data_IF_022407296240
#
_entry.id   IF_022407296240
#
_cell.length_a   1.000
_cell.length_b   1.000
_cell.length_c   1.000
_cell.angle_alpha   90.00
_cell.angle_beta   90.00
_cell.angle_gamma   90.00
#
_symmetry.space_group_name_H-M   'P 1'
#
loop_
_entity.id
_entity.type
_entity.pdbx_description
1 polymer ?
#
# COMPACT_ATOMS: atom_id res chain seq x y z
N UNK A 1 -3.39 -5.62 6.41
CA UNK A 1 -3.64 -4.87 5.42
C UNK A 1 -2.74 -5.09 4.02
N UNK A 2 -2.84 -4.83 2.64
CA UNK A 2 -2.61 -5.16 1.62
C UNK A 2 -2.65 -4.38 0.85
N UNK A 3 -1.10 -3.96 0.11
CA UNK A 3 -0.99 -3.29 -0.93
C UNK A 3 -0.82 -3.79 -1.73
N UNK A 4 -1.10 -3.49 -3.12
CA UNK A 4 -1.35 -3.37 -4.49
C UNK A 4 -1.08 -2.52 -5.48
N UNK A 5 0.09 -2.74 -6.68
CA UNK A 5 0.30 -2.11 -7.62
C UNK A 5 0.02 -2.60 -9.16
N UNK A 6 -1.05 -2.15 -9.91
CA UNK A 6 -1.49 -2.09 -11.27
C UNK A 6 -0.96 -1.18 -12.20
N UNK A 7 0.14 -1.57 -13.05
CA UNK A 7 0.59 -0.85 -14.34
C UNK A 7 -0.34 -0.84 -15.59
N UNK A 8 -0.62 -0.27 -16.18
CA UNK A 8 -1.36 0.17 -17.33
C UNK A 8 -1.17 -1.31 -17.80
N UNK A 9 -2.38 -1.97 -18.44
CA UNK A 9 -1.96 -3.33 -19.20
C UNK A 9 -1.93 -4.27 -18.62
N UNK A 10 -1.31 -4.21 -17.28
CA UNK A 10 -0.89 -5.83 -16.51
C UNK A 10 -1.90 -5.90 -15.44
N UNK A 11 -2.02 -6.98 -14.84
CA UNK A 11 -2.59 -7.38 -13.52
C UNK A 11 -2.33 -7.47 -12.31
N UNK A 12 -3.18 -7.25 -11.50
CA UNK A 12 -2.99 -5.91 -9.89
C UNK A 12 -1.91 -7.49 -9.36
N UNK A 13 -0.64 -6.62 -9.10
CA UNK A 13 0.15 -7.28 -8.55
C UNK A 13 0.19 -6.84 -6.98
N UNK A 14 1.06 -8.10 -5.85
CA UNK A 14 0.75 -7.96 -4.59
C UNK A 14 2.20 -7.02 -4.55
N UNK A 15 2.24 -5.50 -3.92
CA UNK A 15 3.11 -5.17 -3.46
C UNK A 15 3.88 -5.21 -2.29
N UNK A 16 3.04 -4.76 -0.93
CA UNK A 16 3.67 -5.40 0.46
C UNK A 16 2.15 -6.07 1.33
N UNK A 17 2.54 -6.70 2.61
CA UNK A 17 1.34 -6.70 3.39
C UNK A 17 1.63 -6.63 5.00
N UNK A 18 1.46 -6.19 5.63
CA UNK A 18 1.48 -6.02 6.89
C UNK A 18 0.37 -6.44 8.25
N UNK A 19 0.75 -6.51 8.70
CA UNK A 19 -0.33 -7.03 9.98
C UNK A 19 -0.69 -5.43 10.99
N UNK A 20 -2.16 -4.71 11.13
CA UNK A 20 -2.24 -3.14 11.33
C UNK A 20 -1.99 -3.49 12.95
N UNK A 21 -2.53 -4.74 13.48
CA UNK A 21 -2.10 -4.70 15.21
C UNK A 21 -0.81 -4.55 15.45
N UNK A 22 -0.15 -5.34 14.88
CA UNK A 22 1.45 -5.31 14.92
C UNK A 22 2.41 -4.54 13.58
N UNK A 23 2.04 -3.70 13.25
CA UNK A 23 2.94 -3.37 12.12
C UNK A 23 4.16 -3.11 11.98
N UNK A 24 5.29 -3.51 12.44
CA UNK A 24 7.16 -3.84 12.56
C UNK A 24 7.02 -4.86 11.60
N UNK A 25 5.92 -5.64 11.38
CA UNK A 25 6.48 -6.68 10.65
C UNK A 25 5.55 -6.73 9.02
N UNK A 26 6.07 -5.57 7.88
CA UNK A 26 6.23 -5.65 6.71
C UNK A 26 6.56 -7.34 5.70
N UNK A 27 6.12 -7.56 5.06
CA UNK A 27 6.45 -8.67 4.59
C UNK A 27 6.00 -8.26 2.56
N UNK A 28 7.15 -7.63 1.78
CA UNK A 28 7.25 -7.45 0.95
C UNK A 28 6.94 -8.67 -0.28
N UNK A 29 6.24 -8.41 -1.83
CA UNK A 29 6.37 -9.17 -2.60
C UNK A 29 8.28 -9.71 -3.31
N UNK A 30 7.87 -10.40 -3.97
CA UNK A 30 8.93 -11.10 -4.71
C UNK A 30 9.19 -9.82 -5.89
N UNK A 31 10.52 -9.80 -5.62
CA UNK A 31 11.29 -8.49 -6.82
C UNK A 31 10.73 -7.27 -6.35
N UNK A 32 10.10 -6.72 -4.98
CA UNK A 32 10.29 -5.80 -4.52
C UNK A 32 11.27 -4.97 -3.88
N UNK A 33 11.97 -3.45 -4.21
CA UNK A 33 12.45 -3.10 -3.46
C UNK A 33 11.93 -2.40 -2.12
N UNK A 34 12.38 -3.16 -0.79
CA UNK A 34 11.76 -3.10 0.24
C UNK A 34 12.19 -1.83 0.77
N UNK A 35 13.53 -1.43 -0.01
CA UNK A 35 14.01 0.08 0.62
C UNK A 35 13.40 1.24 0.31
N UNK A 36 12.31 0.84 -0.95
CA UNK A 36 11.54 2.32 -1.44
C UNK A 36 10.61 2.59 -0.77
N UNK A 37 9.59 1.67 -0.63
CA UNK A 37 8.28 1.12 -0.28
C UNK A 37 8.36 1.31 1.72
N UNK A 38 7.63 2.22 1.54
CA UNK A 38 7.56 2.37 3.32
C UNK A 38 5.82 1.99 4.05
N UNK A 39 5.76 1.58 4.58
CA UNK A 39 4.82 1.83 5.48
C UNK A 39 4.84 2.41 6.54
N UNK A 40 3.70 3.75 6.48
CA UNK A 40 3.16 4.61 7.82
C UNK A 40 2.24 3.90 8.51
N UNK A 41 2.02 3.19 9.39
CA UNK A 41 0.78 2.31 10.12
C UNK A 41 0.39 3.55 10.90
N UNK A 42 -0.66 3.51 11.05
CA UNK A 42 -1.76 4.06 12.25
C UNK A 42 -0.93 4.49 13.17
N UNK A 43 -0.78 5.85 13.70
CA UNK A 43 -0.60 6.40 14.61
C UNK A 43 -1.62 6.79 16.09
N UNK A 44 -2.34 6.65 15.64
CA UNK A 44 -3.74 7.22 15.99
C UNK A 44 -5.09 6.78 14.85
N UNK A 45 -5.91 6.95 16.32
CA UNK A 45 -7.35 6.00 15.54
C UNK A 45 -8.29 6.70 14.66
N UNK A 46 -7.37 8.01 14.15
CA UNK A 46 -8.22 8.99 12.80
C UNK A 46 -6.81 8.85 11.58
N UNK A 47 -6.01 8.06 12.08
CA UNK A 47 -4.72 8.28 11.17
C UNK A 47 -4.94 7.46 9.98
N UNK A 48 -4.51 7.95 8.78
CA UNK A 48 -5.10 6.92 8.00
C UNK A 48 -3.79 6.15 7.35
N UNK A 49 -3.87 4.84 7.00
CA UNK A 49 -2.34 4.09 6.98
C UNK A 49 -1.99 4.37 5.22
N UNK A 50 -0.57 5.04 5.46
CA UNK A 50 -0.31 5.40 4.30
C UNK A 50 1.10 4.70 4.26
N UNK A 51 1.63 4.56 2.34
CA UNK A 51 2.43 4.01 1.76
C UNK A 51 3.29 5.34 1.64
N UNK A 52 4.49 5.24 1.65
CA UNK A 52 5.58 6.15 1.44
C UNK A 52 6.48 5.31 0.16
N UNK A 53 6.27 6.01 -0.77
CA UNK A 53 7.56 5.65 -1.95
C UNK A 53 8.77 6.17 -2.49
N UNK A 54 9.70 6.29 -1.77
CA UNK A 54 11.25 6.95 -2.09
C UNK A 54 11.68 6.87 -3.20
N UNK A 55 12.13 7.77 -3.89
CA UNK A 55 12.67 8.30 -5.08
C UNK A 55 12.05 7.56 -6.21
N UNK A 56 10.94 8.48 -6.37
CA UNK A 56 9.74 7.86 -7.28
C UNK A 56 10.41 7.97 -8.42
N UNK A 57 10.29 7.05 -9.55
CA UNK A 57 10.66 6.60 -11.28
C UNK A 57 9.43 6.45 -11.80
N UNK A 58 9.92 6.78 -13.01
CA UNK A 58 8.68 6.24 -13.93
C UNK A 58 7.97 5.06 -14.22
N UNK A 59 8.87 4.32 -13.88
CA UNK A 59 7.86 2.82 -13.50
C UNK A 59 7.21 2.51 -12.61
N UNK A 60 6.92 3.53 -11.32
CA UNK A 60 6.00 3.54 -10.47
C UNK A 60 4.42 4.01 -11.14
N UNK A 61 4.68 4.70 -12.09
CA UNK A 61 3.53 5.24 -12.36
C UNK A 61 2.54 4.17 -12.62
N UNK A 62 1.35 3.72 -11.72
CA UNK A 62 0.06 3.17 -11.55
C UNK A 62 -0.75 3.06 -10.76
N UNK A 63 -1.39 2.31 -10.94
CA UNK A 63 -2.80 2.57 -9.76
C UNK A 63 -2.60 1.71 -8.58
N UNK A 64 -2.57 2.37 -7.64
CA UNK A 64 -2.30 1.74 -6.72
C UNK A 64 -3.45 1.37 -5.60
N UNK A 65 -4.08 0.53 -5.21
CA UNK A 65 -4.54 -0.18 -4.60
C UNK A 65 -4.15 -0.76 -2.69
N UNK A 66 -5.02 -0.48 -1.99
CA UNK A 66 -5.08 -0.77 -0.61
C UNK A 66 -6.67 -2.07 0.01
N UNK A 67 -6.27 -3.12 0.90
CA UNK A 67 -7.32 -4.00 0.98
C UNK A 67 -6.51 -4.39 2.43
N UNK A 68 -8.10 -4.40 3.42
CA UNK A 68 -7.98 -4.98 4.66
C UNK A 68 -8.91 -6.03 4.35
N UNK A 69 -8.08 -7.59 5.28
CA UNK A 69 -8.94 -8.35 5.40
C UNK A 69 -9.13 -8.15 7.38
N UNK A 70 -10.19 -8.52 7.71
CA UNK A 70 -10.64 -8.39 9.05
C UNK A 70 -10.39 -10.12 9.12
N UNK A 71 -9.50 -10.81 9.86
CA UNK A 71 -9.65 -11.70 10.23
C UNK A 71 -10.46 -12.15 11.61
N UNK A 72 -12.37 -12.30 11.42
CA UNK A 72 -13.21 -12.10 12.25
C UNK A 72 -13.59 -13.83 11.99
N UNK A 73 -12.94 -15.19 12.85
CA UNK A 73 -13.33 -16.05 12.98
C UNK A 73 -13.61 -16.96 11.89
N UNK A 74 -13.28 -18.36 11.71
CA UNK A 74 -13.40 -19.39 10.77
C UNK A 74 -15.19 -18.85 10.12
N UNK A 75 -14.82 -19.12 8.92
CA UNK A 75 -15.85 -19.22 8.32
C UNK A 75 -16.06 -18.09 7.06
N UNK A 76 -15.94 -16.78 6.97
CA UNK A 76 -16.08 -16.16 6.01
C UNK A 76 -14.79 -14.76 5.63
N UNK A 77 -13.59 -15.21 5.15
CA UNK A 77 -12.72 -14.28 5.08
C UNK A 77 -13.35 -12.96 4.04
N UNK A 78 -14.15 -11.94 4.50
CA UNK A 78 -14.80 -10.12 4.07
C UNK A 78 -13.35 -9.91 3.28
N UNK A 79 -13.27 -10.13 1.78
CA UNK A 79 -11.84 -8.74 1.48
C UNK A 79 -12.83 -7.46 0.63
N UNK A 80 -12.05 -6.56 1.81
CA UNK A 80 -13.22 -4.99 0.84
C UNK A 80 -11.50 -4.38 0.60
N UNK A 81 -11.60 -3.88 -0.85
CA UNK A 81 -10.63 -3.52 -1.30
C UNK A 81 -11.10 -1.72 -2.41
N UNK A 82 -10.23 -0.97 -1.61
CA UNK A 82 -10.56 0.56 -2.00
C UNK A 82 -9.68 1.11 -2.86
N UNK A 83 -9.33 1.94 -3.57
CA UNK A 83 -8.42 2.76 -4.19
C UNK A 83 -7.94 4.04 -3.39
N UNK A 84 -6.50 3.67 -3.01
CA UNK A 84 -5.67 4.95 -2.25
C UNK A 84 -5.56 5.67 -3.14
N UNK A 85 -6.40 7.25 -2.31
CA UNK A 85 -6.55 8.30 -3.07
C UNK A 85 -4.90 9.07 -2.98
N UNK A 86 -4.55 9.94 -4.09
CA UNK A 86 -3.31 10.34 -4.05
C UNK A 86 -3.33 11.38 -4.08
N UNK A 87 -2.56 11.96 -3.30
CA UNK A 87 -2.89 13.91 -3.14
C UNK A 87 -1.44 14.36 -3.69
N UNK A 88 -1.28 15.13 -5.24
CA UNK A 88 -0.41 15.64 -5.66
C UNK A 88 0.39 14.97 -6.79
N UNK A 89 0.54 16.01 -7.72
CA UNK A 89 1.08 15.28 -8.97
C UNK A 89 2.14 15.09 -8.83
N UNK A 90 3.03 14.34 -9.78
CA UNK A 90 3.85 13.70 -9.98
C UNK A 90 5.08 15.23 -10.63
N UNK A 91 6.03 15.67 -9.79
CA UNK A 91 6.93 16.29 -10.58
C UNK A 91 8.16 15.74 -9.86
N UNK A 92 9.16 15.41 -10.84
CA UNK A 92 10.20 15.05 -10.35
C UNK A 92 10.95 15.31 -9.07
N UNK A 93 11.49 14.28 -8.57
CA UNK A 93 12.53 13.99 -7.05
C UNK A 93 11.67 13.79 -5.97
N UNK A 94 10.43 14.02 -5.73
CA UNK A 94 9.81 13.93 -4.37
C UNK A 94 8.89 12.80 -4.07
N UNK A 95 9.10 12.48 -2.75
CA UNK A 95 8.50 10.92 -2.36
C UNK A 95 7.45 11.14 -2.37
N UNK A 96 6.07 10.47 -2.98
CA UNK A 96 5.05 9.80 -2.85
C UNK A 96 4.64 9.22 -2.03
N UNK A 97 3.11 10.07 -1.15
CA UNK A 97 2.62 9.60 -0.05
C UNK A 97 1.00 9.00 -0.51
N UNK A 98 0.43 7.80 -0.50
CA UNK A 98 -0.69 7.30 -0.64
C UNK A 98 -1.80 7.28 0.48
N UNK A 99 -2.85 7.39 0.91
CA UNK A 99 -3.59 7.65 1.62
C UNK A 99 -4.72 6.50 1.51
N UNK A 100 -4.84 5.67 2.84
CA UNK A 100 -6.60 4.52 2.75
C UNK A 100 -7.26 5.61 3.99
N UNK A 101 -8.38 6.19 3.58
CA UNK A 101 -9.31 6.19 4.69
C UNK A 101 -9.55 5.81 5.77
#
# INVERSE_FOLDING_TARGET
>A
MTWYKQVPYWSVQLLLSYNIIAPSHVRYAKEINQHRYIVLPRSRPRNPHRLRIISVAENDTATYYCGYSEGKNIGNKKHAWDRADKNETISGRTDNIFTWP
#
